data_IF_815236938536
#
_entry.id   IF_815236938536
#
_cell.length_a   1.000
_cell.length_b   1.000
_cell.length_c   1.000
_cell.angle_alpha   90.00
_cell.angle_beta   90.00
_cell.angle_gamma   90.00
#
_symmetry.space_group_name_H-M   'P 1'
#
loop_
_entity.id
_entity.type
_entity.pdbx_description
1 polymer ?
#
# COMPACT_ATOMS: atom_id res chain seq x y z
N UNK A 1 -13.40 -10.03 -8.00
CA UNK A 1 -13.29 -9.93 -9.49
C UNK A 1 -13.85 -8.93 -10.38
N UNK A 2 -13.04 -7.91 -11.00
CA UNK A 2 -13.06 -7.23 -11.99
C UNK A 2 -12.71 -7.61 -13.14
N UNK A 3 -13.40 -6.97 -14.27
CA UNK A 3 -12.87 -7.23 -15.60
C UNK A 3 -11.85 -6.40 -15.26
N UNK A 4 -10.56 -7.14 -15.45
CA UNK A 4 -9.90 -6.64 -15.30
C UNK A 4 -8.11 -6.73 -15.67
N UNK A 5 -8.62 -7.21 -16.69
CA UNK A 5 -7.14 -7.64 -17.77
C UNK A 5 -6.85 -6.67 -19.09
N UNK A 6 -8.14 -5.83 -19.33
CA UNK A 6 -8.25 -5.14 -20.35
C UNK A 6 -7.78 -2.99 -19.65
N UNK A 7 -9.14 -3.14 -18.62
CA UNK A 7 -8.33 -2.00 -18.44
C UNK A 7 -7.28 -1.24 -17.51
N UNK A 8 -6.23 -1.86 -17.83
CA UNK A 8 -5.08 -1.16 -16.77
C UNK A 8 -4.41 -0.21 -17.85
N UNK A 9 -4.62 -0.32 -18.97
CA UNK A 9 -3.73 1.14 -19.56
C UNK A 9 -4.65 2.34 -19.99
N UNK A 10 -5.53 2.49 -20.13
CA UNK A 10 -6.83 3.07 -20.41
C UNK A 10 -7.15 4.28 -19.47
N UNK A 11 -6.72 3.96 -18.19
CA UNK A 11 -6.76 4.76 -16.70
C UNK A 11 -5.64 5.37 -16.80
N UNK A 12 -4.77 5.08 -17.28
CA UNK A 12 -3.03 5.41 -16.53
C UNK A 12 -2.75 6.50 -18.07
N UNK A 13 -2.81 6.10 -19.26
CA UNK A 13 -3.28 6.55 -20.40
C UNK A 13 -3.41 8.34 -20.59
N UNK A 14 -4.91 8.10 -20.06
CA UNK A 14 -5.63 9.11 -19.63
C UNK A 14 -5.31 10.26 -19.03
N UNK A 15 -4.22 9.85 -18.19
CA UNK A 15 -4.17 10.81 -16.79
C UNK A 15 -2.40 11.44 -17.37
N UNK A 16 -2.10 11.57 -18.50
CA UNK A 16 -0.97 11.87 -18.96
C UNK A 16 0.10 12.64 -18.13
N UNK A 17 0.60 13.79 -17.75
CA UNK A 17 1.41 14.10 -16.82
C UNK A 17 1.36 13.77 -15.27
N UNK A 18 -0.08 13.59 -15.39
CA UNK A 18 -0.51 13.34 -13.85
C UNK A 18 -0.88 11.78 -13.62
N UNK A 19 0.05 11.51 -14.25
CA UNK A 19 -0.06 9.55 -13.67
C UNK A 19 0.59 9.38 -12.34
N UNK A 20 -0.20 8.53 -11.80
CA UNK A 20 0.16 8.28 -10.28
C UNK A 20 1.24 6.84 -10.25
N UNK A 21 1.62 6.29 -11.46
CA UNK A 21 2.64 5.46 -11.71
C UNK A 21 2.49 4.03 -10.91
N UNK A 22 0.77 3.75 -11.21
CA UNK A 22 0.35 2.54 -11.14
C UNK A 22 1.47 1.12 -11.57
N UNK A 23 0.89 -0.12 -10.66
CA UNK A 23 1.40 -1.15 -11.41
C UNK A 23 0.84 -1.39 -12.74
N UNK A 24 -0.18 -1.15 -12.84
CA UNK A 24 -1.29 -0.99 -13.99
C UNK A 24 -1.93 -2.93 -13.89
N UNK A 25 -2.18 -3.33 -12.78
CA UNK A 25 -2.73 -4.18 -12.35
C UNK A 25 -4.30 -4.31 -11.98
N UNK A 26 -4.52 -3.28 -12.24
CA UNK A 26 -6.46 -2.60 -12.31
C UNK A 26 -6.90 -2.77 -10.99
N UNK A 27 -5.80 -2.49 -9.90
CA UNK A 27 -6.35 -2.39 -8.19
C UNK A 27 -7.76 -1.32 -8.21
N UNK A 28 -6.94 -0.25 -8.38
CA UNK A 28 -7.69 1.00 -8.50
C UNK A 28 -9.26 1.05 -9.17
N UNK A 29 -9.37 0.23 -10.47
CA UNK A 29 -10.61 0.32 -10.91
C UNK A 29 -11.29 -1.11 -10.16
N UNK A 30 -10.82 -1.70 -9.62
CA UNK A 30 -11.53 -2.79 -8.71
C UNK A 30 -12.01 -2.88 -7.38
N UNK A 31 -11.57 -1.92 -6.20
CA UNK A 31 -12.05 -0.78 -5.62
C UNK A 31 -13.05 -0.25 -5.90
N UNK A 32 -13.00 0.66 -7.18
CA UNK A 32 -14.00 1.48 -7.31
C UNK A 32 -15.38 1.19 -8.12
N UNK A 33 -15.37 -0.63 -8.35
CA UNK A 33 -16.51 -1.14 -8.65
C UNK A 33 -17.17 -1.52 -7.53
N UNK A 34 -15.98 -2.18 -6.31
CA UNK A 34 -16.68 -2.64 -4.80
C UNK A 34 -17.55 -1.70 -3.88
N UNK A 35 -16.99 -0.50 -4.60
CA UNK A 35 -17.26 1.02 -3.83
C UNK A 35 -18.81 1.32 -4.40
N UNK A 36 -18.75 1.38 -6.16
CA UNK A 36 -19.74 1.68 -5.97
C UNK A 36 -21.25 0.57 -6.86
N UNK A 37 -20.94 -0.49 -5.61
CA UNK A 37 -21.86 -1.76 -5.62
C UNK A 37 -21.97 -2.61 -7.07
N UNK A 38 -21.28 -2.53 -7.97
CA UNK A 38 -21.42 -2.98 -9.45
C UNK A 38 -20.04 -4.17 -10.15
N UNK A 39 -19.11 -4.64 -9.15
CA UNK A 39 -18.13 -5.10 -8.78
C UNK A 39 -18.28 -6.56 -9.11
N UNK A 40 -18.29 -7.41 -9.20
CA UNK A 40 -18.11 -9.18 -9.31
C UNK A 40 -17.46 -9.40 -8.10
N UNK A 41 -17.87 -10.49 -7.27
CA UNK A 41 -17.13 -10.98 -6.24
C UNK A 41 -17.16 -12.63 -6.83
N UNK A 42 -16.40 -13.56 -5.91
CA UNK A 42 -16.07 -14.95 -6.05
C UNK A 42 -17.44 -15.68 -5.98
N UNK A 43 -18.70 -15.35 -4.97
CA UNK A 43 -19.45 -15.99 -4.92
C UNK A 43 -20.41 -15.96 -5.95
N UNK A 44 -20.08 -14.65 -6.62
CA UNK A 44 -21.25 -14.37 -8.03
C UNK A 44 -20.29 -15.78 -9.37
N UNK A 45 -18.88 -15.59 -9.01
CA UNK A 45 -18.16 -16.64 -10.24
C UNK A 45 -18.89 -18.56 -9.59
N UNK A 46 -19.08 -18.84 -8.75
CA UNK A 46 -19.40 -19.84 -8.16
C UNK A 46 -20.56 -20.01 -8.05
N UNK A 47 -21.23 -19.47 -7.83
CA UNK A 47 -22.95 -19.43 -7.87
C UNK A 47 -23.45 -19.48 -9.13
N UNK A 48 -24.87 -18.91 -9.28
CA UNK A 48 -25.67 -19.01 -10.92
C UNK A 48 -25.00 -18.65 -11.83
N UNK A 49 -24.40 -19.16 -12.57
CA UNK A 49 -23.66 -18.57 -13.87
C UNK A 49 -24.30 -17.95 -14.76
N UNK A 50 -25.56 -18.00 -15.00
CA UNK A 50 -26.45 -17.10 -16.03
C UNK A 50 -26.73 -15.47 -15.17
N UNK A 51 -26.66 -15.46 -13.97
CA UNK A 51 -26.38 -14.19 -13.01
C UNK A 51 -25.17 -13.83 -13.05
N UNK A 52 -24.08 -14.37 -13.32
CA UNK A 52 -22.48 -14.09 -13.42
C UNK A 52 -22.37 -13.14 -14.95
N UNK A 53 -22.66 -14.58 -15.90
CA UNK A 53 -22.42 -13.60 -16.96
C UNK A 53 -23.74 -12.35 -17.08
N UNK A 54 -25.00 -12.16 -16.74
CA UNK A 54 -25.62 -10.98 -16.91
C UNK A 54 -24.63 -9.55 -16.33
N UNK A 55 -24.43 -10.01 -14.99
CA UNK A 55 -23.61 -8.77 -14.53
C UNK A 55 -22.41 -8.43 -14.89
N UNK A 56 -21.78 -9.33 -15.68
CA UNK A 56 -20.39 -9.28 -16.34
C UNK A 56 -20.96 -8.01 -17.82
N UNK A 57 -21.67 -9.01 -18.15
CA UNK A 57 -21.97 -8.06 -19.36
C UNK A 57 -22.14 -6.62 -19.03
N UNK A 58 -23.39 -6.44 -18.27
CA UNK A 58 -23.64 -5.11 -17.68
C UNK A 58 -22.33 -4.51 -16.99
N UNK A 59 -21.05 -5.10 -16.40
CA UNK A 59 -20.18 -4.26 -16.06
C UNK A 59 -19.35 -3.73 -17.39
N UNK A 60 -19.19 -4.77 -18.10
CA UNK A 60 -18.17 -4.44 -19.50
C UNK A 60 -19.05 -3.46 -20.43
N UNK A 61 -20.57 -3.92 -20.56
CA UNK A 61 -21.11 -2.42 -21.13
C UNK A 61 -21.06 -0.79 -20.34
N UNK A 62 -20.89 -0.58 -18.94
CA UNK A 62 -20.53 0.13 -18.53
C UNK A 62 -19.46 1.20 -18.74
N UNK A 63 -18.16 -0.28 -18.35
CA UNK A 63 -17.20 0.91 -18.97
C UNK A 63 -16.64 0.75 -20.16
N UNK A 64 -17.18 0.11 -20.85
CA UNK A 64 -17.55 0.77 -22.42
C UNK A 64 -17.62 1.80 -23.04
N UNK A 65 -18.70 2.68 -22.05
CA UNK A 65 -19.62 3.62 -22.26
C UNK A 65 -18.20 4.58 -21.68
N UNK A 66 -17.54 4.82 -20.48
CA UNK A 66 -16.22 5.48 -19.88
C UNK A 66 -15.62 5.56 -20.44
N UNK A 67 -15.26 4.24 -21.16
CA UNK A 67 -13.44 4.55 -22.16
C UNK A 67 -14.18 3.88 -23.50
N UNK A 68 -14.58 4.49 -24.58
CA UNK A 68 -15.03 4.32 -25.71
C UNK A 68 -13.91 3.40 -26.49
N UNK A 69 -12.83 3.26 -26.45
CA UNK A 69 -11.25 2.95 -26.83
C UNK A 69 -11.06 1.39 -26.16
N UNK A 70 -12.32 0.93 -25.50
CA UNK A 70 -12.24 -0.52 -24.69
C UNK A 70 -12.39 -1.54 -25.65
N UNK A 71 -11.65 -2.34 -25.98
CA UNK A 71 -12.01 -3.53 -26.48
C UNK A 71 -12.07 -4.69 -25.21
N UNK A 72 -12.70 -5.19 -25.21
CA UNK A 72 -13.30 -6.41 -24.53
C UNK A 72 -14.26 -7.80 -25.22
N UNK A 73 -13.29 -8.83 -25.35
CA UNK A 73 -14.10 -10.21 -25.86
C UNK A 73 -14.74 -10.66 -24.69
N UNK A 74 -16.03 -10.13 -24.92
CA UNK A 74 -16.77 -10.81 -23.53
C UNK A 74 -17.54 -12.08 -23.28
N UNK A 75 -16.97 -12.65 -24.53
CA UNK A 75 -17.54 -14.32 -24.73
C UNK A 75 -16.36 -14.86 -24.38
N UNK A 76 -15.05 -14.95 -24.75
CA UNK A 76 -14.06 -15.31 -24.25
C UNK A 76 -13.25 -14.98 -23.06
N UNK A 77 -13.58 -13.99 -22.42
CA UNK A 77 -13.52 -13.52 -21.15
C UNK A 77 -14.50 -14.18 -20.24
N UNK A 78 -15.58 -14.57 -20.74
CA UNK A 78 -16.47 -15.55 -20.10
C UNK A 78 -15.93 -17.31 -19.88
N UNK A 79 -15.90 -17.60 -21.20
CA UNK A 79 -15.22 -18.74 -21.29
C UNK A 79 -13.92 -18.92 -19.96
N UNK A 80 -13.17 -18.52 -20.47
CA UNK A 80 -11.62 -17.73 -19.22
C UNK A 80 -12.57 -18.09 -17.64
N UNK A 81 -12.90 -17.48 -17.35
CA UNK A 81 -13.62 -17.35 -16.33
C UNK A 81 -14.67 -18.62 -15.68
N UNK A 82 -15.40 -19.41 -16.56
CA UNK A 82 -15.66 -20.71 -16.15
C UNK A 82 -14.83 -21.43 -16.13
N UNK A 83 -13.92 -21.80 -16.75
CA UNK A 83 -12.03 -22.11 -16.18
C UNK A 83 -11.37 -22.25 -15.11
N UNK A 84 -11.42 -20.33 -14.80
CA UNK A 84 -11.10 -20.49 -13.49
C UNK A 84 -11.86 -20.72 -12.15
N UNK A 85 -13.21 -21.19 -12.55
CA UNK A 85 -14.07 -21.32 -11.54
C UNK A 85 -13.92 -22.73 -11.09
N UNK A 86 -13.93 -23.70 -11.56
CA UNK A 86 -13.19 -25.02 -11.67
C UNK A 86 -12.49 -25.23 -10.69
N UNK A 87 -10.60 -24.25 -11.28
CA UNK A 87 -9.82 -24.12 -10.88
C UNK A 87 -9.66 -23.96 -9.10
N UNK A 88 -10.19 -22.83 -9.11
CA UNK A 88 -10.82 -21.77 -7.52
C UNK A 88 -11.64 -22.44 -6.90
N UNK A 89 -12.64 -23.48 -7.10
CA UNK A 89 -13.76 -23.79 -6.31
C UNK A 89 -13.36 -24.50 -4.96
N UNK A 90 -12.48 -25.86 -5.29
CA UNK A 90 -12.36 -26.12 -3.53
C UNK A 90 -11.16 -25.44 -2.96
N UNK A 91 -10.86 -23.89 -3.22
CA UNK A 91 -9.92 -23.42 -2.37
C UNK A 91 -10.83 -22.10 -1.88
N UNK A 92 -12.19 -22.07 -2.52
CA UNK A 92 -13.11 -21.03 -1.85
C UNK A 92 -13.87 -21.82 -0.28
N UNK A 93 -13.92 -20.88 0.62
CA UNK A 93 -14.44 -21.00 1.54
C UNK A 93 -14.91 -19.72 2.56
N UNK A 94 -16.03 -19.78 3.39
CA UNK A 94 -16.77 -18.71 3.80
C UNK A 94 -15.38 -18.44 4.73
N UNK A 95 -14.81 -17.23 4.80
CA UNK A 95 -13.89 -17.30 5.60
C UNK A 95 -14.01 -16.56 6.76
N UNK A 96 -15.12 -15.47 6.56
CA UNK A 96 -15.28 -15.28 8.31
C UNK A 96 -16.01 -16.25 9.05
N UNK A 97 -16.58 -17.39 8.66
CA UNK A 97 -16.98 -18.40 9.41
C UNK A 97 -15.74 -18.82 9.81
N UNK A 98 -15.08 -19.31 8.92
CA UNK A 98 -13.62 -20.26 9.05
C UNK A 98 -12.63 -19.60 9.96
N UNK A 99 -12.33 -18.48 9.98
CA UNK A 99 -12.00 -17.26 10.60
C UNK A 99 -12.18 -17.32 12.07
N UNK A 100 -13.62 -17.14 12.38
CA UNK A 100 -14.21 -16.91 13.73
C UNK A 100 -14.29 -18.23 14.72
N UNK A 101 -14.13 -19.23 13.83
CA UNK A 101 -13.69 -20.85 14.45
C UNK A 101 -12.39 -21.25 14.95
N UNK A 102 -11.81 -20.64 14.11
CA UNK A 102 -10.09 -21.17 14.00
C UNK A 102 -9.84 -20.58 15.49
N UNK A 103 -9.81 -19.15 15.45
CA UNK A 103 -9.69 -18.13 16.30
C UNK A 103 -10.73 -18.98 18.04
N UNK A 104 -11.62 -19.33 17.76
CA UNK A 104 -12.66 -19.54 19.13
C UNK A 104 -11.90 -21.13 19.32
N UNK A 105 -11.22 -21.76 18.12
CA UNK A 105 -10.43 -23.40 18.49
C UNK A 105 -9.19 -23.21 18.82
N UNK A 106 -8.53 -21.44 19.36
CA UNK A 106 -7.10 -21.58 19.77
C UNK A 106 -6.34 -21.26 18.97
N UNK A 107 -6.32 -21.57 17.62
CA UNK A 107 -5.40 -21.34 16.29
C UNK A 107 -4.83 -19.88 16.47
N UNK A 108 -3.43 -19.77 16.01
CA UNK A 108 -2.67 -18.89 15.91
C UNK A 108 -2.99 -18.51 14.24
N UNK A 109 -3.26 -17.09 14.37
CA UNK A 109 -3.31 -16.35 12.59
C UNK A 109 -2.65 -15.32 13.12
N UNK A 110 -1.54 -15.43 11.73
CA UNK A 110 -0.99 -14.36 11.64
C UNK A 110 -1.49 -13.61 10.54
N UNK A 111 -1.60 -12.27 9.94
CA UNK A 111 -1.98 -11.58 9.20
C UNK A 111 -0.69 -10.82 8.07
N UNK A 112 -1.06 -11.38 6.79
CA UNK A 112 0.35 -10.33 6.20
C UNK A 112 -0.24 -9.18 5.44
N UNK A 113 0.31 -8.13 6.27
CA UNK A 113 -0.55 -6.72 5.04
C UNK A 113 0.14 -6.61 4.20
N UNK A 114 -0.77 -6.48 3.26
CA UNK A 114 -0.01 -6.09 2.07
C UNK A 114 0.43 -4.30 2.10
N UNK A 115 0.82 -4.05 0.94
CA UNK A 115 1.62 -2.27 1.21
C UNK A 115 2.27 -2.17 2.32
N UNK A 116 2.23 -0.50 2.60
CA UNK A 116 3.00 -0.48 4.00
C UNK A 116 1.49 1.17 4.39
N UNK A 117 1.76 1.23 5.42
CA UNK A 117 0.80 2.29 6.22
C UNK A 117 0.67 3.65 5.06
N UNK A 118 1.96 4.09 4.44
CA UNK A 118 2.10 4.93 4.27
C UNK A 118 1.47 5.20 2.53
N UNK A 119 1.15 4.40 2.31
CA UNK A 119 0.58 4.03 0.81
C UNK A 119 -0.71 4.02 1.18
N UNK A 120 -1.35 3.60 2.39
CA UNK A 120 -2.61 3.87 2.31
C UNK A 120 -3.38 5.10 1.52
N UNK A 121 -4.86 5.14 0.96
CA UNK A 121 -5.21 6.31 0.16
C UNK A 121 -5.41 7.48 0.78
N UNK A 122 -5.02 7.78 1.90
CA UNK A 122 -5.20 8.64 2.80
C UNK A 122 -3.74 9.63 2.66
N UNK A 123 -2.19 8.65 2.32
CA UNK A 123 -1.02 9.39 3.03
C UNK A 123 -0.14 9.05 1.84
N UNK A 124 0.28 10.48 1.73
CA UNK A 124 1.60 10.59 0.58
C UNK A 124 2.93 10.69 1.08
N UNK A 125 4.01 10.54 0.56
CA UNK A 125 5.39 10.84 1.12
C UNK A 125 6.82 11.31 0.63
N UNK A 126 7.56 11.91 1.09
CA UNK A 126 8.58 13.00 0.09
C UNK A 126 9.88 12.38 -0.11
N UNK A 127 10.75 12.83 -0.62
CA UNK A 127 11.91 12.58 -1.03
C UNK A 127 13.25 13.01 -0.57
N UNK A 128 15.09 12.76 -0.52
CA UNK A 128 16.01 13.49 -0.02
C UNK A 128 16.69 13.35 -1.05
N UNK A 129 17.52 13.83 -1.89
CA UNK A 129 17.65 13.76 -3.67
C UNK A 129 18.87 13.47 -3.39
N UNK A 130 20.24 13.76 -2.44
CA UNK A 130 21.03 12.94 -2.75
C UNK A 130 21.57 12.27 -1.67
N UNK A 131 21.15 11.78 -0.47
CA UNK A 131 21.56 10.78 -0.08
C UNK A 131 20.29 9.80 -0.09
N UNK A 132 19.12 9.95 -0.54
CA UNK A 132 18.07 9.04 -1.31
C UNK A 132 18.93 7.76 -2.31
N UNK A 133 19.87 8.31 -3.45
CA UNK A 133 20.12 7.79 -4.38
C UNK A 133 21.50 6.68 -3.75
N UNK A 134 22.09 7.13 -2.37
CA UNK A 134 23.48 6.27 -2.70
C UNK A 134 22.30 5.06 -1.29
N UNK A 135 21.65 5.38 -0.83
CA UNK A 135 20.54 4.22 -0.22
C UNK A 135 19.71 3.30 -0.98
N UNK A 136 19.20 4.27 -2.09
CA UNK A 136 18.44 3.27 -3.59
C UNK A 136 19.71 2.05 -4.02
N UNK A 137 20.99 2.86 -4.46
CA UNK A 137 21.50 1.78 -5.21
C UNK A 137 22.21 0.89 -4.24
N UNK A 138 22.71 0.53 -2.94
CA UNK A 138 22.40 -0.06 -1.59
C UNK A 138 21.59 -1.34 -1.67
N UNK A 139 20.29 -0.45 -1.16
CA UNK A 139 19.29 -1.60 -1.17
C UNK A 139 18.27 -1.85 -2.15
N UNK A 140 18.70 -2.25 -3.52
CA UNK A 140 18.72 -2.28 -4.58
C UNK A 140 16.92 -2.10 -4.57
N UNK A 141 16.79 -0.58 -4.46
CA UNK A 141 15.25 0.44 -4.20
C UNK A 141 15.02 0.50 -5.96
N UNK A 142 14.63 -0.60 -6.82
CA UNK A 142 13.83 -0.24 -8.33
C UNK A 142 12.98 -1.27 -8.21
N UNK A 143 12.10 -1.02 -8.61
CA UNK A 143 10.49 -1.97 -8.65
C UNK A 143 11.04 -3.03 -10.21
N UNK A 144 10.75 -4.30 -9.43
CA UNK A 144 11.12 -5.44 -10.04
C UNK A 144 9.95 -5.59 -11.30
N UNK A 145 9.05 -4.96 -11.57
CA UNK A 145 7.66 -4.89 -12.79
C UNK A 145 7.85 -3.71 -13.63
N UNK A 146 7.77 -2.48 -12.82
CA UNK A 146 7.71 -0.69 -13.48
C UNK A 146 9.22 -0.79 -13.90
N UNK A 147 10.26 -0.95 -12.81
CA UNK A 147 11.51 -0.51 -13.28
C UNK A 147 11.52 0.72 -12.73
N UNK A 148 10.68 1.49 -11.84
CA UNK A 148 10.10 2.59 -11.30
C UNK A 148 11.73 2.82 -9.92
N UNK A 149 12.33 2.97 -10.03
CA UNK A 149 13.18 3.25 -8.89
C UNK A 149 12.61 4.21 -7.83
N UNK A 150 12.78 4.00 -6.45
CA UNK A 150 11.96 4.49 -5.17
C UNK A 150 12.73 5.22 -4.45
N UNK A 151 12.26 6.22 -4.09
CA UNK A 151 12.51 6.97 -3.41
C UNK A 151 12.61 6.82 -1.97
N UNK A 152 13.57 7.18 -1.98
CA UNK A 152 14.76 7.03 -0.72
C UNK A 152 15.03 8.33 0.60
N UNK A 153 15.38 8.07 1.78
CA UNK A 153 15.27 8.87 2.70
C UNK A 153 15.95 8.52 3.85
N UNK A 154 16.08 9.42 5.14
CA UNK A 154 16.00 8.66 6.28
C UNK A 154 14.98 8.48 7.00
N UNK A 155 15.07 7.53 8.01
CA UNK A 155 13.93 7.07 9.01
C UNK A 155 13.24 8.36 9.15
N UNK A 156 12.09 8.08 9.38
CA UNK A 156 11.19 9.50 9.98
C UNK A 156 10.50 8.46 10.84
N UNK A 157 10.60 9.66 12.16
CA UNK A 157 10.09 8.93 13.04
C UNK A 157 8.54 9.84 13.40
N UNK A 158 8.30 10.75 12.87
CA UNK A 158 7.42 11.41 13.20
C UNK A 158 5.88 10.39 12.25
N UNK A 159 6.34 10.14 10.99
CA UNK A 159 5.47 9.32 10.35
C UNK A 159 5.74 7.91 11.37
N UNK A 160 6.50 7.17 11.50
CA UNK A 160 6.52 6.01 12.48
C UNK A 160 5.72 6.19 13.91
N UNK A 161 5.41 7.08 14.34
CA UNK A 161 4.42 7.56 15.82
C UNK A 161 3.25 7.62 15.21
N UNK A 162 3.37 8.09 14.26
CA UNK A 162 1.96 8.25 13.44
C UNK A 162 1.27 7.29 13.41
N UNK A 163 1.85 6.08 12.76
CA UNK A 163 1.53 4.94 12.26
C UNK A 163 1.41 3.60 13.16
N UNK A 164 2.21 3.97 14.46
CA UNK A 164 1.46 3.43 15.23
C UNK A 164 0.75 3.89 15.98
N UNK A 165 0.09 4.98 16.46
CA UNK A 165 -1.08 5.59 16.56
C UNK A 165 -2.34 5.08 16.18
N UNK A 166 -1.95 4.89 14.99
CA UNK A 166 -3.24 4.28 14.38
C UNK A 166 -3.18 2.96 13.96
N UNK A 167 -2.04 2.30 14.12
CA UNK A 167 -2.85 1.06 14.07
C UNK A 167 -2.04 -0.15 15.32
N UNK A 168 -1.85 0.69 16.88
CA UNK A 168 -1.41 0.03 17.68
C UNK A 168 -0.76 -1.11 17.46
N UNK A 169 0.80 -0.92 16.63
CA UNK A 169 1.62 -1.60 16.90
C UNK A 169 2.02 -2.09 18.55
N UNK A 170 2.28 -3.18 19.19
CA UNK A 170 2.76 -3.77 19.80
C UNK A 170 3.85 -4.40 20.08
N UNK A 171 5.47 -4.58 18.48
CA UNK A 171 6.30 -4.19 18.36
C UNK A 171 6.69 -3.66 16.83
N UNK A 172 8.03 -3.31 16.59
CA UNK A 172 8.74 -3.02 15.19
C UNK A 172 9.58 -4.10 14.98
N UNK A 173 9.92 -4.28 13.40
CA UNK A 173 10.71 -4.88 13.12
C UNK A 173 11.78 -4.21 12.61
N UNK A 174 12.77 -3.58 12.56
CA UNK A 174 13.47 -2.90 11.59
C UNK A 174 14.22 -3.88 10.55
N UNK A 175 14.12 -3.36 9.38
CA UNK A 175 14.76 -4.38 8.10
C UNK A 175 15.64 -3.50 7.56
N UNK A 176 16.95 -4.02 6.66
CA UNK A 176 17.75 -3.53 6.12
C UNK A 176 18.87 -2.39 6.50
N UNK A 177 19.19 -2.88 7.87
CA UNK A 177 20.11 -2.01 8.72
C UNK A 177 21.58 -2.27 8.00
N UNK A 178 21.49 -3.18 7.54
CA UNK A 178 23.19 -3.82 6.35
C UNK A 178 23.42 -2.85 5.43
N UNK A 179 22.51 -1.71 4.98
CA UNK A 179 22.50 -0.65 4.09
C UNK A 179 22.81 0.29 4.73
N UNK A 180 22.75 0.57 6.35
CA UNK A 180 22.93 1.82 6.99
C UNK A 180 24.62 1.35 7.78
N UNK A 181 25.14 0.10 7.48
CA UNK A 181 26.71 0.22 8.17
C UNK A 181 27.53 0.92 7.42
N UNK A 182 28.04 1.54 6.54
CA UNK A 182 28.81 2.23 5.68
C UNK A 182 28.97 3.68 5.86
N UNK A 183 27.36 3.64 6.34
CA UNK A 183 27.68 5.22 6.44
C UNK A 183 28.25 5.83 7.83
N UNK A 184 29.07 7.07 7.89
CA UNK A 184 29.79 7.46 9.34
C UNK A 184 28.84 8.16 10.03
N UNK A 185 27.41 8.72 9.39
CA UNK A 185 26.54 9.51 10.08
C UNK A 185 25.13 8.59 9.82
N UNK A 186 24.18 8.20 10.58
CA UNK A 186 22.68 8.50 10.47
C UNK A 186 22.31 9.29 10.60
N UNK A 187 21.27 9.76 9.72
CA UNK A 187 20.47 10.80 10.52
C UNK A 187 18.80 10.37 10.55
N UNK A 188 18.18 10.90 11.44
CA UNK A 188 16.87 10.43 11.95
C UNK A 188 15.92 11.60 11.96
N UNK A 189 14.57 11.48 11.15
CA UNK A 189 14.09 12.41 11.48
C UNK A 189 13.52 12.57 12.85
N UNK A 190 13.04 13.45 13.79
CA UNK A 190 12.51 13.05 14.85
C UNK A 190 11.44 14.05 15.09
N UNK A 191 11.15 15.10 14.35
CA UNK A 191 10.43 16.27 14.14
C UNK A 191 10.10 17.12 12.88
N UNK A 192 9.18 17.85 12.54
CA UNK A 192 8.74 18.73 11.51
C UNK A 192 8.77 19.95 12.00
N UNK A 193 9.37 21.05 10.87
CA UNK A 193 9.27 22.31 11.05
C UNK A 193 8.36 22.78 10.11
N UNK A 194 6.98 23.49 10.59
CA UNK A 194 5.87 24.31 9.75
C UNK A 194 5.98 25.69 10.19
N UNK A 195 6.16 26.50 8.95
CA UNK A 195 6.32 27.85 9.65
C UNK A 195 6.93 28.50 10.49
N UNK A 196 8.11 27.93 10.22
CA UNK A 196 9.05 27.94 11.50
C UNK A 196 9.30 27.38 12.95
N UNK A 197 8.10 27.03 13.26
CA UNK A 197 7.56 26.29 14.41
C UNK A 197 7.77 24.70 14.41
N UNK A 198 7.93 24.09 15.49
CA UNK A 198 8.62 22.88 15.48
C UNK A 198 6.92 22.33 15.72
N UNK A 199 6.88 21.18 14.73
CA UNK A 199 5.78 20.34 15.34
C UNK A 199 6.03 18.52 15.27
N UNK A 200 5.22 17.50 16.60
CA UNK A 200 5.75 16.56 16.29
C UNK A 200 4.20 15.40 16.10
N UNK A 201 3.31 15.76 15.17
CA UNK A 201 2.18 15.30 14.35
C UNK A 201 2.39 15.37 12.68
N UNK A 202 2.25 14.19 12.58
CA UNK A 202 1.82 14.53 10.73
C UNK A 202 0.93 15.55 10.14
N UNK A 203 1.07 16.25 9.39
CA UNK A 203 -0.01 17.27 8.52
C UNK A 203 -1.30 16.92 8.18
N UNK A 204 -2.26 17.11 8.19
CA UNK A 204 -3.25 16.51 7.59
C UNK A 204 -3.51 16.70 6.65
N UNK A 205 -3.10 17.94 5.91
CA UNK A 205 -3.08 18.49 4.84
C UNK A 205 -2.25 18.60 3.91
N UNK A 206 -1.95 18.20 2.32
CA UNK A 206 -0.53 18.15 1.05
C UNK A 206 -0.12 19.54 1.35
N UNK A 207 -0.54 20.48 1.57
CA UNK A 207 -0.36 21.96 1.34
C UNK A 207 0.60 22.22 2.61
N UNK A 208 0.44 21.91 3.81
CA UNK A 208 1.08 21.60 5.17
C UNK A 208 2.60 21.01 4.63
N UNK A 209 2.04 19.38 4.75
CA UNK A 209 2.85 18.58 4.46
C UNK A 209 3.93 18.58 3.28
N UNK A 210 3.60 19.51 2.83
CA UNK A 210 4.78 19.98 1.14
C UNK A 210 5.61 20.88 1.83
N UNK A 211 5.22 21.86 2.66
CA UNK A 211 6.11 22.85 3.37
C UNK A 211 6.20 22.11 4.81
N UNK A 212 6.73 21.35 4.91
CA UNK A 212 7.17 21.24 6.47
C UNK A 212 8.85 20.93 5.84
N UNK A 213 9.84 21.25 6.43
CA UNK A 213 11.03 20.84 6.63
C UNK A 213 10.97 19.90 7.77
N UNK A 214 12.19 18.80 7.83
CA UNK A 214 12.24 17.78 8.51
C UNK A 214 13.29 18.25 9.13
N UNK A 215 13.18 18.11 10.70
CA UNK A 215 14.04 18.07 11.53
C UNK A 215 14.60 16.78 12.08
N UNK A 216 16.41 16.60 11.81
CA UNK A 216 16.94 15.33 12.07
C UNK A 216 17.87 15.35 13.41
N UNK A 217 18.08 14.19 13.86
CA UNK A 217 19.18 14.18 14.87
C UNK A 217 19.82 13.33 13.80
N UNK A 218 21.33 13.79 14.39
CA UNK A 218 22.75 13.35 13.60
C UNK A 218 22.97 11.98 15.06
N UNK A 219 23.37 11.07 14.27
CA UNK A 219 24.33 9.90 15.39
C UNK A 219 25.31 9.66 14.35
N UNK A 220 26.27 9.57 15.35
CA UNK A 220 27.71 9.49 14.87
C UNK A 220 28.20 7.87 14.98
N UNK A 221 28.23 6.88 14.40
CA UNK A 221 29.11 5.77 14.48
C UNK A 221 29.92 5.05 14.77
N UNK A 222 30.75 6.39 15.07
CA UNK A 222 32.47 6.33 15.21
C UNK A 222 32.68 6.79 16.68
N UNK A 223 32.30 7.09 17.78
CA UNK A 223 31.83 7.69 18.76
C UNK A 223 31.15 6.80 19.88
N UNK A 224 31.46 6.22 21.04
CA UNK A 224 30.51 6.32 22.47
C UNK A 224 28.95 6.78 22.46
N UNK A 225 28.28 5.96 22.39
CA UNK A 225 26.97 6.66 22.96
C UNK A 225 26.52 7.51 23.25
N UNK A 226 27.04 8.67 23.91
CA UNK A 226 26.59 10.16 24.46
C UNK A 226 25.28 9.65 24.27
N UNK A 227 24.43 9.32 25.17
CA UNK A 227 22.91 9.06 26.12
C UNK A 227 21.72 8.61 24.68
N UNK A 228 21.73 8.53 23.83
CA UNK A 228 20.44 8.18 22.86
C UNK A 228 20.45 6.53 22.99
N UNK A 229 20.27 5.95 24.31
CA UNK A 229 19.20 4.98 24.14
C UNK A 229 17.70 5.38 23.82
N UNK A 230 17.70 5.26 22.83
CA UNK A 230 16.36 5.55 21.82
C UNK A 230 15.09 4.64 22.36
N UNK A 231 14.94 4.75 23.76
CA UNK A 231 13.73 4.01 24.17
C UNK A 231 12.47 4.51 23.23
N UNK A 232 11.67 3.98 21.89
CA UNK A 232 10.65 4.43 21.62
C UNK A 232 9.83 3.52 22.88
N UNK A 233 9.65 4.30 23.85
CA UNK A 233 8.12 4.54 24.74
C UNK A 233 6.96 4.43 23.76
N UNK A 234 6.61 3.75 23.44
CA UNK A 234 5.40 3.35 22.70
C UNK A 234 4.50 3.15 23.62
N UNK A 235 3.53 4.60 23.79
CA UNK A 235 3.06 4.48 24.81
C UNK A 235 1.66 3.82 24.97
N UNK A 236 2.23 2.74 26.29
CA UNK A 236 1.11 1.07 26.34
C UNK A 236 -0.37 1.92 26.00
N UNK A 237 -1.25 1.66 25.42
CA UNK A 237 -2.61 2.33 25.64
C UNK A 237 -3.17 1.67 27.25
N UNK A 238 -3.87 2.69 28.09
CA UNK A 238 -3.84 1.59 29.31
C UNK A 238 -5.17 0.61 29.03
N UNK A 239 -4.24 -0.90 29.47
CA UNK A 239 -4.94 -1.95 29.59
C UNK A 239 -6.59 -1.53 29.96
N UNK A 240 -7.91 -1.58 29.23
CA UNK A 240 -9.17 -1.85 30.09
C UNK A 240 -9.81 -3.07 30.22
#
# INVERSE_FOLDING_TARGET
>A
MSVGTEYRYVMEAEKGKNSLGTTKKGIGPTYSSKATRNGLRIGDLLGDSAMFEEKFRTLAANYKRMFPTLEVDIDAELARYREYAEKIRPMVRDTVSYLHKAIGEGKKVLVEGANAAMLDIDFENRFVKETGRLLQERGHEVGVTTKRVRRCGWLDLVVVRYTAMVNGYTSLCLTKMDILDTLKEIKIGVAYKLNGKKIEYFPSSMAELSSVELNTSAWDKAGNPSSAQMRLNVVSAPAT
#
